data_IF_070920923647
#
_entry.id   IF_070920923647
#
_cell.length_a   1.000
_cell.length_b   1.000
_cell.length_c   1.000
_cell.angle_alpha   90.00
_cell.angle_beta   90.00
_cell.angle_gamma   90.00
#
_symmetry.space_group_name_H-M   'P 1'
#
loop_
_entity.id
_entity.type
_entity.pdbx_description
1 polymer ?
#
# COMPACT_ATOMS: atom_id res chain seq x y z
N UNK A 1 4.55 11.91 5.89
CA UNK A 1 5.59 10.65 5.10
C UNK A 1 6.83 11.45 6.15
N UNK A 2 7.27 12.98 5.43
CA UNK A 2 8.13 13.80 5.97
C UNK A 2 8.27 14.38 7.50
N UNK A 3 7.00 14.82 8.04
CA UNK A 3 7.05 15.00 8.96
C UNK A 3 7.12 13.56 9.98
N UNK A 4 6.99 12.65 9.33
CA UNK A 4 6.88 11.26 10.33
C UNK A 4 8.12 11.13 10.26
N UNK A 5 9.49 11.60 9.75
CA UNK A 5 10.85 11.17 9.36
C UNK A 5 10.87 10.24 8.73
N UNK A 6 10.41 9.77 7.71
CA UNK A 6 10.34 9.12 6.60
C UNK A 6 10.55 9.33 5.64
N UNK A 7 12.38 9.45 5.23
CA UNK A 7 12.85 10.28 4.46
C UNK A 7 13.24 8.97 3.00
N UNK A 8 13.57 7.49 2.92
CA UNK A 8 13.35 6.63 1.98
C UNK A 8 12.59 6.01 2.11
N UNK A 9 11.83 4.80 1.23
CA UNK A 9 11.35 3.90 1.73
C UNK A 9 11.62 3.28 0.13
N UNK A 10 10.65 1.98 0.38
CA UNK A 10 10.79 1.06 -0.72
C UNK A 10 9.30 0.98 -1.27
N UNK A 11 9.03 1.87 -2.74
CA UNK A 11 7.95 2.39 -2.84
C UNK A 11 7.42 1.17 -3.90
N UNK A 12 6.25 0.69 -3.70
CA UNK A 12 5.33 0.09 -4.72
C UNK A 12 4.12 0.58 -5.23
N UNK A 13 3.44 0.87 -6.24
CA UNK A 13 2.09 1.81 -6.71
C UNK A 13 1.47 1.06 -7.75
N UNK A 14 -0.16 0.88 -7.33
CA UNK A 14 -0.58 0.58 -8.72
C UNK A 14 -0.22 1.01 -9.99
N UNK A 15 -0.59 0.55 -11.05
CA UNK A 15 -0.42 0.99 -12.15
C UNK A 15 -0.91 1.94 -12.71
N UNK A 16 -1.92 2.41 -11.95
CA UNK A 16 -3.12 3.50 -12.50
C UNK A 16 -2.22 4.85 -12.54
N UNK A 17 -2.29 5.97 -13.49
CA UNK A 17 -1.76 7.10 -13.25
C UNK A 17 -2.00 7.65 -11.80
N UNK A 18 -2.84 8.13 -11.78
CA UNK A 18 -2.88 8.73 -10.00
C UNK A 18 -2.65 8.17 -9.23
N UNK A 19 -2.22 6.85 -8.93
CA UNK A 19 -1.59 6.18 -7.98
C UNK A 19 0.15 6.12 -8.13
N UNK A 20 0.78 6.44 -9.55
CA UNK A 20 1.96 6.19 -10.01
C UNK A 20 2.16 7.34 -9.76
N UNK A 21 1.50 8.92 -10.21
CA UNK A 21 2.06 10.11 -9.75
C UNK A 21 2.11 10.35 -8.66
N UNK A 22 1.09 10.12 -7.43
CA UNK A 22 0.99 10.52 -5.77
C UNK A 22 2.38 9.68 -5.45
N UNK A 23 2.76 8.27 -5.75
CA UNK A 23 3.88 7.60 -5.63
C UNK A 23 5.18 8.12 -5.89
N UNK A 24 5.24 8.84 -7.04
CA UNK A 24 6.67 9.89 -7.62
C UNK A 24 6.33 11.00 -6.71
N UNK A 25 5.15 12.04 -6.51
CA UNK A 25 5.32 12.78 -5.46
C UNK A 25 5.43 13.00 -4.53
N UNK A 26 5.75 11.55 -3.64
CA UNK A 26 6.08 11.61 -2.45
C UNK A 26 7.50 11.71 -2.18
N UNK A 27 8.62 11.27 -3.12
CA UNK A 27 9.92 11.64 -3.40
C UNK A 27 11.17 10.50 -2.36
N UNK A 28 9.86 9.35 -1.85
CA UNK A 28 10.90 8.77 -1.28
C UNK A 28 11.67 7.44 -1.54
N UNK A 29 11.53 7.85 -3.00
CA UNK A 29 12.80 6.33 -3.73
C UNK A 29 12.33 6.08 -4.91
N UNK A 30 12.92 5.44 -6.19
CA UNK A 30 11.96 4.84 -7.38
C UNK A 30 10.89 3.76 -7.02
N UNK A 31 9.87 4.27 -7.53
CA UNK A 31 8.50 3.66 -7.92
C UNK A 31 8.48 2.27 -8.61
N UNK A 32 7.97 1.58 -8.38
CA UNK A 32 7.69 -0.06 -8.71
C UNK A 32 6.45 -0.02 -8.84
N UNK A 33 6.05 0.02 -10.08
CA UNK A 33 4.66 -0.52 -10.48
C UNK A 33 4.16 -2.24 -10.09
N UNK A 34 3.09 -2.51 -9.73
CA UNK A 34 2.58 -3.64 -9.29
C UNK A 34 1.21 -3.98 -9.58
N UNK A 35 0.85 -4.79 -10.12
CA UNK A 35 -0.51 -5.15 -10.86
C UNK A 35 -1.67 -5.36 -9.53
N UNK A 36 -0.51 -5.70 -8.73
CA UNK A 36 -1.68 -6.68 -7.11
C UNK A 36 -1.65 -5.14 -6.53
N UNK A 37 -1.78 -4.15 -6.95
CA UNK A 37 -2.35 -2.80 -6.28
C UNK A 37 -3.20 -2.30 -6.99
N UNK A 38 -3.66 -2.59 -8.41
CA UNK A 38 -4.70 -2.00 -9.03
C UNK A 38 -5.77 -2.20 -8.47
N UNK A 39 -6.80 -1.63 -8.10
CA UNK A 39 -8.35 -2.18 -7.98
C UNK A 39 -8.81 -2.37 -8.98
N UNK A 40 -9.70 -3.90 -8.06
CA UNK A 40 -10.71 -4.26 -8.70
C UNK A 40 -11.74 -3.68 -8.57
N UNK A 41 -12.21 -2.57 -8.47
CA UNK A 41 -13.54 -1.93 -8.95
C UNK A 41 -13.46 -1.18 -10.77
N UNK A 42 -14.56 -2.14 -11.53
CA UNK A 42 -15.52 -2.66 -11.22
C UNK A 42 -15.33 -4.26 -11.91
N UNK A 43 -13.99 -4.81 -11.75
CA UNK A 43 -13.76 -5.93 -11.87
C UNK A 43 -14.02 -6.65 -10.05
N UNK A 44 -14.57 -7.63 -9.86
CA UNK A 44 -14.79 -7.71 -9.03
C UNK A 44 -14.28 -9.39 -8.47
N UNK A 45 -14.38 -9.86 -9.85
CA UNK A 45 -13.86 -11.23 -10.12
C UNK A 45 -12.30 -11.45 -9.86
N UNK A 46 -11.73 -10.18 -10.21
CA UNK A 46 -10.08 -10.13 -9.88
C UNK A 46 -9.61 -10.20 -8.43
N UNK A 47 -10.68 -9.30 -7.91
CA UNK A 47 -10.45 -9.22 -6.05
C UNK A 47 -9.37 -10.06 -5.34
N UNK A 48 -9.78 -11.68 -5.70
CA UNK A 48 -9.29 -13.28 -4.93
C UNK A 48 -8.12 -12.75 -5.40
N UNK A 49 -7.53 -13.24 -6.59
CA UNK A 49 -6.49 -13.37 -7.32
C UNK A 49 -5.38 -12.10 -7.22
N UNK A 50 -6.11 -11.24 -7.26
CA UNK A 50 -5.34 -9.80 -6.13
C UNK A 50 -4.70 -9.33 -4.67
N UNK A 51 -5.53 -10.23 -3.76
CA UNK A 51 -5.56 -10.06 -2.96
C UNK A 51 -4.65 -10.96 -2.29
N UNK A 52 -4.70 -12.10 -2.95
CA UNK A 52 -4.11 -13.66 -2.79
C UNK A 52 -2.32 -13.18 -3.22
N UNK A 53 -2.26 -12.18 -4.37
CA UNK A 53 -1.04 -11.73 -4.81
C UNK A 53 -0.13 -11.09 -3.88
N UNK A 54 -0.92 -9.68 -3.53
CA UNK A 54 -0.77 -9.08 -2.39
C UNK A 54 -0.47 -9.48 -0.99
N UNK A 55 -0.91 -10.52 -0.69
CA UNK A 55 -0.65 -11.08 1.16
C UNK A 55 0.67 -11.97 1.09
N UNK A 56 0.36 -12.72 -0.91
CA UNK A 56 2.20 -13.36 -0.90
C UNK A 56 2.83 -12.50 -0.54
N UNK A 57 2.92 -11.39 -1.66
CA UNK A 57 4.01 -10.09 -1.84
C UNK A 57 4.31 -9.56 -0.02
N UNK A 58 3.22 -9.54 1.05
CA UNK A 58 3.74 -9.21 2.33
C UNK A 58 4.51 -9.59 2.90
N UNK A 59 4.01 -11.00 2.61
CA UNK A 59 4.68 -12.36 3.44
C UNK A 59 6.23 -12.46 3.00
N UNK A 60 6.59 -12.19 2.22
CA UNK A 60 8.06 -12.40 1.65
C UNK A 60 9.00 -11.06 1.91
N UNK A 61 8.40 -9.51 2.46
CA UNK A 61 8.89 -9.04 2.80
C UNK A 61 9.72 -8.97 4.24
N UNK A 62 10.77 -8.69 4.14
CA UNK A 62 11.83 -8.41 5.16
C UNK A 62 10.77 -7.34 6.47
N UNK A 63 11.02 -7.94 7.83
CA UNK A 63 10.19 -7.41 8.90
C UNK A 63 11.24 -5.98 9.18
N UNK A 64 12.21 -5.94 8.54
CA UNK A 64 13.30 -4.90 8.87
C UNK A 64 14.08 -4.13 7.73
N UNK A 65 14.67 -3.36 8.01
CA UNK A 65 15.01 -2.12 7.00
C UNK A 65 14.36 -0.87 6.91
N UNK A 66 14.53 -0.38 5.67
CA UNK A 66 13.17 1.00 5.44
C UNK A 66 12.11 0.49 5.02
N UNK A 67 10.74 1.60 5.44
CA UNK A 67 9.64 0.88 5.28
C UNK A 67 9.05 1.19 3.85
N UNK A 68 7.96 -0.26 3.90
CA UNK A 68 7.68 -0.16 2.82
C UNK A 68 6.44 1.06 2.65
N UNK A 69 6.33 1.19 1.53
CA UNK A 69 5.08 1.94 0.56
C UNK A 69 4.33 1.44 -0.01
N UNK A 70 2.76 1.03 -0.35
CA UNK A 70 2.15 0.98 -0.81
C UNK A 70 0.91 1.93 -1.55
N UNK A 71 1.01 2.51 -3.04
CA UNK A 71 -0.25 3.06 -2.75
C UNK A 71 -1.01 2.41 -3.97
N UNK A 72 -2.34 2.73 -3.52
CA UNK A 72 -3.61 1.84 -3.99
C UNK A 72 -4.50 2.51 -4.30
N UNK A 73 -5.80 1.68 -3.97
CA UNK A 73 -7.46 2.66 -4.19
C UNK A 73 -7.92 1.92 -3.17
N UNK A 74 -9.19 2.26 -2.79
CA UNK A 74 -10.24 2.42 -1.21
C UNK A 74 -10.75 1.26 -1.45
N UNK A 75 -10.88 0.32 -2.64
CA UNK A 75 -11.47 -1.48 -2.65
C UNK A 75 -9.54 -1.60 -1.93
N UNK A 76 -8.80 -1.79 -2.89
CA UNK A 76 -7.83 -2.43 -2.17
C UNK A 76 -7.26 -2.22 -0.66
N UNK A 77 -7.56 -0.68 -0.30
CA UNK A 77 -6.78 -0.52 1.40
C UNK A 77 -8.18 -1.45 2.03
N UNK A 78 -9.61 -1.44 1.93
CA UNK A 78 -10.95 -1.91 2.72
C UNK A 78 -10.72 -3.39 2.91
N UNK A 79 -9.79 -4.06 2.03
CA UNK A 79 -9.58 -5.42 2.18
C UNK A 79 -8.75 -5.92 3.14
N UNK A 80 -7.56 -4.79 3.84
CA UNK A 80 -6.73 -4.82 4.72
C UNK A 80 -6.93 -4.26 6.09
N UNK A 81 -7.69 -2.96 5.97
CA UNK A 81 -8.39 -2.18 7.27
C UNK A 81 -9.82 -2.75 7.55
N UNK A 82 -10.82 -3.16 6.82
CA UNK A 82 -11.53 -3.25 7.29
C UNK A 82 -12.94 -2.01 6.88
N UNK A 83 -12.14 -0.98 6.32
CA UNK A 83 -12.88 0.62 6.00
C UNK A 83 -11.90 1.45 5.45
N UNK A 84 -12.24 2.17 4.84
CA UNK A 84 -11.56 3.64 3.91
C UNK A 84 -10.26 4.27 4.75
N UNK A 85 -9.32 5.07 4.16
CA UNK A 85 -8.89 5.96 4.62
C UNK A 85 -8.83 7.17 3.53
N UNK A 86 -9.22 8.36 4.08
CA UNK A 86 -9.49 9.45 3.17
C UNK A 86 -8.25 9.85 2.23
N UNK A 87 -8.77 10.60 1.53
CA UNK A 87 -7.53 11.04 0.21
C UNK A 87 -7.01 11.79 0.95
N UNK A 88 -5.14 11.01 0.79
CA UNK A 88 -4.02 11.48 1.26
C UNK A 88 -4.50 11.50 2.84
N UNK A 89 -4.57 10.39 2.96
CA UNK A 89 -4.47 9.41 4.51
C UNK A 89 -3.99 8.39 4.35
N UNK A 90 -4.04 7.33 4.92
CA UNK A 90 -3.48 6.03 5.14
C UNK A 90 -3.47 5.31 6.22
N UNK A 91 -2.96 3.84 6.21
CA UNK A 91 -3.20 3.17 7.38
C UNK A 91 -1.57 2.48 7.25
N UNK A 92 -1.21 2.23 8.71
CA UNK A 92 0.08 1.75 9.36
C UNK A 92 0.19 0.20 9.51
N UNK A 93 0.92 -0.75 9.12
CA UNK A 93 0.81 -1.89 9.42
C UNK A 93 2.41 -2.41 9.80
N UNK A 94 2.39 -3.25 10.53
CA UNK A 94 3.37 -3.96 11.22
C UNK A 94 3.86 -5.07 10.26
N UNK A 95 4.88 -5.17 9.80
CA UNK A 95 4.93 -6.72 9.15
C UNK A 95 5.08 -8.03 10.01
N UNK A 96 4.89 -9.04 10.59
CA UNK A 96 5.06 -10.66 10.79
C UNK A 96 5.54 -11.17 10.07
N UNK A 97 5.61 -10.93 8.74
CA UNK A 97 6.28 -12.12 8.15
C UNK A 97 5.16 -12.95 7.41
N UNK A 98 3.48 -13.01 7.32
CA UNK A 98 2.80 -13.35 6.85
C UNK A 98 2.08 -12.36 5.58
N UNK A 99 0.77 -12.95 5.00
CA UNK A 99 0.17 -12.30 4.19
C UNK A 99 -1.04 -11.21 4.82
N UNK A 100 -0.71 -10.77 6.26
CA UNK A 100 -1.83 -10.29 7.00
C UNK A 100 -1.43 -9.51 7.51
N UNK A 101 -0.59 -9.07 7.71
CA UNK A 101 0.36 -7.42 8.80
C UNK A 101 -0.97 -7.07 9.53
N UNK A 102 -0.17 -7.12 10.66
CA UNK A 102 -0.75 -6.24 11.74
C UNK A 102 -0.90 -4.70 11.92
N UNK A 103 -2.38 -4.21 11.59
CA UNK A 103 -2.78 -2.78 11.51
C UNK A 103 -2.36 -1.89 13.25
N UNK A 104 -1.64 -0.96 12.99
CA UNK A 104 -0.93 -0.40 14.09
C UNK A 104 -1.44 1.32 14.09
N UNK A 105 -1.58 1.76 13.12
CA UNK A 105 -2.71 3.22 13.25
C UNK A 105 -3.44 3.22 11.72
N UNK A 106 -3.38 4.85 11.65
CA UNK A 106 -3.52 5.66 10.29
C UNK A 106 -3.25 7.19 10.63
N UNK A 107 -3.46 7.63 9.33
CA UNK A 107 -3.20 9.16 9.64
C UNK A 107 -4.02 10.08 8.57
N UNK A 108 -4.35 11.11 8.56
CA UNK A 108 -5.23 11.38 7.79
C UNK A 108 -4.34 12.70 7.10
N UNK A 109 -4.84 13.82 5.95
CA UNK A 109 -4.15 14.86 5.60
C UNK A 109 -4.54 15.68 6.53
N UNK A 110 -4.21 16.68 6.85
CA UNK A 110 -3.72 18.23 7.76
C UNK A 110 -5.27 18.93 7.10
#
# INVERSE_FOLDING_TARGET
MAKAGVKRARVYSSQWCRCLETAHLLGLGAVKPMPALNSFYPAPDQRDSRIARLRAFLAAQPKEGPPLVLVTHQFTIAEFTGGGTPSGGGAVFQLNGTGTPSLVGGFTPE
#
